data_IF_299955248133
#
_entry.id   IF_299955248133
#
_cell.length_a   1.000
_cell.length_b   1.000
_cell.length_c   1.000
_cell.angle_alpha   90.00
_cell.angle_beta   90.00
_cell.angle_gamma   90.00
#
_symmetry.space_group_name_H-M   'P 1'
#
loop_
_entity.id
_entity.type
_entity.pdbx_description
1 polymer ?
#
# COMPACT_ATOMS: atom_id res chain seq x y z
N UNK A 1 56.87 2.59 -17.27
CA UNK A 1 56.33 1.38 -17.75
C UNK A 1 54.90 0.97 -16.91
N UNK A 2 54.20 1.51 -17.72
CA UNK A 2 52.75 1.13 -16.76
C UNK A 2 51.98 0.10 -17.27
N UNK A 3 52.00 -0.34 -16.38
CA UNK A 3 51.24 -1.69 -16.29
C UNK A 3 49.53 -1.91 -16.40
N UNK A 4 49.06 -2.40 -17.77
CA UNK A 4 47.93 -2.08 -17.86
C UNK A 4 46.91 -3.21 -17.30
N UNK A 5 46.42 -2.77 -16.55
CA UNK A 5 45.22 -4.09 -15.76
C UNK A 5 44.06 -4.10 -16.95
N UNK A 6 43.67 -5.29 -17.84
CA UNK A 6 42.95 -5.69 -17.77
C UNK A 6 41.78 -6.79 -16.91
N UNK A 7 40.80 -5.85 -16.48
CA UNK A 7 39.69 -6.47 -15.90
C UNK A 7 38.88 -6.81 -16.68
N UNK A 8 38.33 -8.30 -16.25
CA UNK A 8 37.29 -8.78 -16.71
C UNK A 8 35.97 -8.24 -16.80
N UNK A 9 35.32 -7.68 -17.62
CA UNK A 9 33.66 -7.05 -17.56
C UNK A 9 32.91 -8.44 -16.71
N UNK A 10 32.33 -8.09 -15.37
CA UNK A 10 31.45 -9.13 -14.91
C UNK A 10 30.59 -9.04 -15.77
N UNK A 11 30.11 -10.74 -16.23
CA UNK A 11 29.24 -10.80 -16.71
C UNK A 11 27.80 -11.36 -15.72
N UNK A 12 27.34 -10.06 -16.26
CA UNK A 12 25.96 -9.78 -15.74
C UNK A 12 24.98 -10.84 -15.62
N UNK A 13 25.62 -12.26 -16.16
CA UNK A 13 24.41 -13.57 -16.01
C UNK A 13 24.75 -14.16 -14.73
N UNK A 14 25.33 -13.77 -13.33
CA UNK A 14 25.68 -13.80 -12.29
C UNK A 14 24.78 -13.40 -11.42
N UNK A 15 23.40 -12.98 -11.73
CA UNK A 15 22.58 -12.93 -10.81
C UNK A 15 22.19 -14.04 -10.52
N UNK A 16 22.98 -14.21 -9.46
CA UNK A 16 22.64 -15.79 -8.43
C UNK A 16 21.31 -16.07 -7.94
N UNK A 17 21.13 -17.14 -8.04
CA UNK A 17 19.70 -17.86 -7.48
C UNK A 17 18.56 -16.97 -7.64
N UNK A 18 19.23 -16.30 -6.53
CA UNK A 18 18.04 -15.26 -5.25
C UNK A 18 18.07 -13.70 -5.65
N UNK A 19 19.30 -13.24 -6.58
CA UNK A 19 18.52 -12.00 -7.58
C UNK A 19 17.48 -11.94 -8.19
N UNK A 20 17.33 -12.83 -9.41
CA UNK A 20 15.77 -13.11 -9.91
C UNK A 20 14.73 -12.78 -8.91
N UNK A 21 14.82 -13.88 -7.46
CA UNK A 21 14.02 -13.54 -6.82
C UNK A 21 13.70 -12.40 -6.42
N UNK A 22 14.54 -12.22 -5.67
CA UNK A 22 14.38 -9.88 -5.49
C UNK A 22 13.83 -9.11 -6.47
N UNK A 23 14.28 -9.78 -7.58
CA UNK A 23 13.86 -8.66 -9.13
C UNK A 23 12.32 -8.52 -9.23
N UNK A 24 11.68 -9.79 -9.14
CA UNK A 24 10.50 -10.15 -9.70
C UNK A 24 10.07 -9.78 -8.35
N UNK A 25 10.28 -10.07 -6.76
CA UNK A 25 9.39 -9.85 -5.83
C UNK A 25 9.44 -8.09 -5.41
N UNK A 26 10.53 -7.00 -6.37
CA UNK A 26 10.36 -5.74 -6.20
C UNK A 26 9.35 -5.41 -7.04
N UNK A 27 9.31 -5.77 -8.21
CA UNK A 27 8.25 -5.22 -9.16
C UNK A 27 6.75 -5.41 -8.59
N UNK A 28 6.55 -6.94 -7.99
CA UNK A 28 5.20 -7.19 -7.53
C UNK A 28 4.86 -6.44 -6.50
N UNK A 29 6.23 -6.31 -5.39
CA UNK A 29 5.73 -5.40 -4.36
C UNK A 29 5.28 -3.86 -4.86
N UNK A 30 6.19 -3.54 -5.74
CA UNK A 30 5.85 -2.27 -6.35
C UNK A 30 4.28 -1.88 -6.84
N UNK A 31 3.58 -3.09 -7.28
CA UNK A 31 2.54 -2.49 -8.03
C UNK A 31 1.91 -3.20 -6.84
N UNK A 32 1.99 -3.78 -6.11
CA UNK A 32 1.09 -3.90 -5.00
C UNK A 32 1.11 -2.84 -4.28
N UNK A 33 1.99 -2.10 -3.75
CA UNK A 33 1.81 -1.22 -3.33
C UNK A 33 1.41 0.68 -3.53
N UNK A 34 1.68 -0.01 -4.95
CA UNK A 34 0.94 1.29 -5.97
C UNK A 34 -0.69 0.86 -6.01
N UNK A 35 -1.39 -0.03 -6.17
CA UNK A 35 -2.27 -0.68 -5.83
C UNK A 35 -3.26 0.07 -4.67
N UNK A 36 -2.70 -1.06 -3.31
CA UNK A 36 -3.00 -0.68 -2.41
C UNK A 36 -3.31 0.75 -2.42
N UNK A 37 -2.18 1.80 -2.52
CA UNK A 37 -2.11 3.07 -2.60
C UNK A 37 -3.34 3.67 -3.10
N UNK A 38 -3.72 3.41 -4.26
CA UNK A 38 -4.64 3.96 -4.71
C UNK A 38 -6.05 3.69 -4.05
N UNK A 39 -6.39 2.24 -4.40
CA UNK A 39 -7.68 1.41 -2.89
C UNK A 39 -7.45 2.76 -1.42
N UNK A 40 -6.32 2.72 -0.72
CA UNK A 40 -6.11 2.83 0.66
C UNK A 40 -6.69 4.41 0.11
N UNK A 41 -6.48 5.25 -0.54
CA UNK A 41 -6.52 6.30 -0.94
C UNK A 41 -7.88 6.68 -1.43
N UNK A 42 -8.56 5.97 -1.80
CA UNK A 42 -9.95 6.42 -2.22
C UNK A 42 -10.89 5.62 -0.81
N UNK A 43 -10.47 4.88 -0.17
CA UNK A 43 -11.27 3.89 0.90
C UNK A 43 -11.09 4.92 1.78
N UNK A 44 -10.50 5.76 2.11
CA UNK A 44 -10.13 7.02 3.65
C UNK A 44 -11.43 7.69 3.42
N UNK A 45 -11.80 8.51 2.49
CA UNK A 45 -12.72 9.70 2.76
C UNK A 45 -14.28 8.70 2.61
N UNK A 46 -14.24 7.94 1.53
CA UNK A 46 -15.66 6.92 1.47
C UNK A 46 -15.62 6.68 2.94
N UNK A 47 -14.76 5.58 4.01
CA UNK A 47 -14.99 5.32 5.33
C UNK A 47 -14.96 6.53 6.05
N UNK A 48 -14.46 7.87 5.80
CA UNK A 48 -14.66 8.61 6.49
C UNK A 48 -16.35 9.46 6.68
N UNK A 49 -16.94 9.33 5.66
CA UNK A 49 -18.17 9.99 5.39
C UNK A 49 -19.07 9.27 5.81
N UNK A 50 -19.13 7.69 5.40
CA UNK A 50 -19.79 6.94 6.27
C UNK A 50 -19.78 7.27 7.54
N UNK A 51 -18.70 6.66 8.03
CA UNK A 51 -19.12 7.45 9.71
C UNK A 51 -19.35 8.51 9.94
N UNK A 52 -19.53 9.86 9.41
CA UNK A 52 -20.18 10.54 9.69
C UNK A 52 -21.95 10.82 9.35
N UNK A 53 -22.11 10.10 8.41
CA UNK A 53 -23.58 9.85 8.04
C UNK A 53 -24.32 8.84 8.82
N UNK A 54 -23.69 8.09 9.46
CA UNK A 54 -23.86 6.83 10.73
C UNK A 54 -23.75 7.31 12.09
N UNK A 55 -23.11 8.19 12.33
CA UNK A 55 -23.36 9.28 13.86
C UNK A 55 -24.19 9.90 13.48
N UNK A 56 -24.78 10.64 13.12
CA UNK A 56 -26.40 11.65 13.51
C UNK A 56 -26.98 10.51 13.31
N UNK A 57 -27.58 9.62 13.34
CA UNK A 57 -28.76 9.07 13.41
C UNK A 57 -28.86 8.05 14.91
N UNK A 58 -27.95 8.48 15.51
CA UNK A 58 -27.98 7.87 16.77
C UNK A 58 -28.50 8.59 17.65
N UNK A 59 -28.90 10.15 17.64
CA UNK A 59 -29.57 10.87 18.62
C UNK A 59 -30.61 11.60 18.51
N UNK A 60 -31.54 11.04 17.43
CA UNK A 60 -33.16 11.15 17.36
C UNK A 60 -33.91 9.90 18.00
N UNK A 61 -33.38 8.83 18.14
CA UNK A 61 -34.20 7.79 18.83
C UNK A 61 -34.18 7.57 20.60
N UNK A 62 -33.54 8.41 21.47
CA UNK A 62 -33.27 8.42 22.55
C UNK A 62 -34.34 9.88 23.26
N UNK A 63 -34.93 10.46 21.94
CA UNK A 63 -35.41 11.63 23.14
C UNK A 63 -36.73 11.47 23.19
N UNK A 64 -37.40 10.58 22.22
CA UNK A 64 -39.19 10.29 22.12
C UNK A 64 -39.39 9.72 23.24
N UNK A 65 -38.53 8.71 24.24
CA UNK A 65 -38.82 7.82 24.94
C UNK A 65 -38.86 7.91 26.71
N UNK A 66 -38.94 9.62 26.95
CA UNK A 66 -38.52 9.76 28.07
C UNK A 66 -39.76 10.98 28.60
N UNK A 67 -40.98 11.03 27.92
CA UNK A 67 -41.90 12.19 27.64
C UNK A 67 -43.36 11.25 28.39
N UNK A 68 -43.73 10.20 28.25
CA UNK A 68 -44.68 9.51 29.15
C UNK A 68 -45.06 9.00 30.03
N UNK A 69 -43.90 9.54 31.07
CA UNK A 69 -44.58 9.11 33.08
C UNK A 69 -44.33 10.24 33.42
#
# INVERSE_FOLDING_TARGET
>A
MSLFVLIPDPAQAYLGPGSGLTAIGSILALVGVIGLGIVGFIWYPIKRLINKLRGGRKETENSVETSDD
#
